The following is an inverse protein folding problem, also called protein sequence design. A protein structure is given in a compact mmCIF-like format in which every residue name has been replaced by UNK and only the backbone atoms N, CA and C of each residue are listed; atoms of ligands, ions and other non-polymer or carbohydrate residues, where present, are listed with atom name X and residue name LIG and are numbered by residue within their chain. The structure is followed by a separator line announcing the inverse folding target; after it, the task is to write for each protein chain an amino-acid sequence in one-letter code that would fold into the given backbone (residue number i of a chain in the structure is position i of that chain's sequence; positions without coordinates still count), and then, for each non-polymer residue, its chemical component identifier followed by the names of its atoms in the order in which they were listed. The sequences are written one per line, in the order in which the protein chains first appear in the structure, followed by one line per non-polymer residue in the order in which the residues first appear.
data_IF_153022503219
#
_entry.id   IF_153022503219
#
_cell.length_a   1.000
_cell.length_b   1.000
_cell.length_c   1.000
_cell.angle_alpha   90.00
_cell.angle_beta   90.00
_cell.angle_gamma   90.00
#
_symmetry.space_group_name_H-M   'P 1'
#
loop_
_entity.id
_entity.type
_entity.pdbx_description
1 polymer ?
#
# COMPACT_ATOMS: atom_id res chain seq x y z
N UNK A 1 -24.34 -21.40 40.26
CA UNK A 1 -24.72 -22.93 40.17
C UNK A 1 -24.57 -22.53 38.71
N UNK A 2 -23.44 -23.10 37.80
CA UNK A 2 -22.89 -23.37 36.46
C UNK A 2 -23.82 -24.57 35.95
N UNK A 3 -25.00 -24.18 34.97
CA UNK A 3 -25.46 -24.86 34.27
C UNK A 3 -24.16 -25.69 33.50
N UNK A 4 -24.54 -27.32 33.78
CA UNK A 4 -23.11 -27.97 32.80
C UNK A 4 -24.04 -27.78 31.46
N UNK A 5 -22.42 -27.78 30.89
CA UNK A 5 -21.86 -27.54 29.19
C UNK A 5 -22.79 -28.25 28.68
N UNK A 6 -23.33 -28.24 28.09
CA UNK A 6 -23.75 -29.91 26.82
C UNK A 6 -22.45 -29.92 26.08
N UNK A 7 -22.04 -31.33 26.12
CA UNK A 7 -20.85 -31.26 25.58
C UNK A 7 -20.97 -31.44 24.07
N UNK A 8 -21.83 -31.61 23.64
CA UNK A 8 -21.38 -31.28 22.18
C UNK A 8 -22.73 -30.82 21.63
N UNK A 9 -22.19 -29.58 20.59
CA UNK A 9 -23.40 -29.06 19.93
C UNK A 9 -23.16 -28.69 18.62
N UNK A 10 -24.33 -28.83 17.59
CA UNK A 10 -24.30 -29.05 16.12
C UNK A 10 -24.67 -27.46 15.54
N UNK A 11 -24.01 -26.87 14.47
CA UNK A 11 -24.38 -25.63 14.06
C UNK A 11 -24.60 -26.22 12.30
N UNK A 12 -25.64 -25.97 12.13
CA UNK A 12 -25.80 -26.00 10.78
C UNK A 12 -25.86 -24.67 9.94
N UNK A 13 -25.21 -24.49 8.58
CA UNK A 13 -24.89 -23.99 7.61
C UNK A 13 -26.38 -22.77 6.75
N UNK A 14 -27.20 -23.94 7.28
CA UNK A 14 -28.19 -23.91 6.11
C UNK A 14 -29.24 -23.52 7.26
N UNK A 15 -30.02 -22.97 6.50
CA UNK A 15 -31.32 -22.33 7.12
C UNK A 15 -32.67 -23.50 7.08
N UNK A 16 -33.58 -23.73 7.45
CA UNK A 16 -34.71 -24.48 7.36
C UNK A 16 -35.49 -24.86 6.26
N UNK A 17 -35.23 -23.96 5.37
CA UNK A 17 -35.29 -24.03 4.18
C UNK A 17 -34.60 -24.39 3.26
N UNK A 18 -33.12 -24.93 3.35
CA UNK A 18 -32.15 -25.45 2.70
C UNK A 18 -31.23 -24.64 2.28
N UNK A 19 -31.69 -22.85 2.65
CA UNK A 19 -30.81 -21.80 2.04
C UNK A 19 -29.69 -21.58 2.89
N UNK A 20 -28.65 -21.48 1.90
CA UNK A 20 -27.11 -21.27 2.95
C UNK A 20 -27.19 -19.74 3.97
N UNK A 21 -27.02 -20.13 4.79
CA UNK A 21 -26.46 -19.05 6.13
C UNK A 21 -25.30 -18.02 5.29
N UNK A 22 -25.15 -16.70 5.34
CA UNK A 22 -24.42 -15.75 5.54
C UNK A 22 -23.30 -16.15 6.35
N UNK A 23 -22.20 -15.83 5.99
CA UNK A 23 -20.81 -16.18 6.97
C UNK A 23 -21.14 -15.65 8.33
N UNK A 24 -21.85 -14.43 8.28
CA UNK A 24 -22.16 -13.81 9.58
C UNK A 24 -23.07 -14.14 10.11
N UNK A 25 -23.92 -14.58 9.79
CA UNK A 25 -25.26 -15.14 10.77
C UNK A 25 -24.59 -16.52 11.29
N UNK A 26 -23.84 -17.64 10.29
CA UNK A 26 -23.44 -18.58 10.80
C UNK A 26 -22.20 -18.96 11.73
N UNK A 27 -21.50 -17.40 12.01
CA UNK A 27 -20.42 -17.08 12.69
C UNK A 27 -21.36 -16.61 14.32
N UNK A 28 -22.22 -15.92 14.38
CA UNK A 28 -23.37 -15.64 15.44
C UNK A 28 -23.58 -16.79 16.26
N UNK A 29 -24.43 -17.66 15.71
CA UNK A 29 -24.21 -19.09 15.74
C UNK A 29 -23.97 -19.44 16.24
N UNK A 30 -22.15 -20.12 15.71
CA UNK A 30 -21.75 -20.59 16.14
C UNK A 30 -20.70 -20.36 17.91
N UNK A 31 -20.56 -18.48 17.79
CA UNK A 31 -20.24 -18.31 19.33
C UNK A 31 -20.70 -18.69 20.10
N UNK A 32 -21.81 -18.22 19.79
CA UNK A 32 -23.44 -19.18 20.88
C UNK A 32 -22.89 -20.00 21.55
N UNK A 33 -22.74 -21.45 20.57
CA UNK A 33 -22.70 -22.36 20.56
C UNK A 33 -21.76 -23.01 21.37
N UNK A 34 -20.81 -21.92 21.06
CA UNK A 34 -18.84 -22.20 21.40
C UNK A 34 -19.18 -22.11 23.24
N UNK A 35 -19.97 -20.60 23.30
CA UNK A 35 -19.97 -20.24 25.00
C UNK A 35 -21.07 -21.69 26.11
N UNK A 36 -21.47 -22.26 25.49
CA UNK A 36 -22.32 -23.74 25.83
C UNK A 36 -21.70 -24.82 25.64
N UNK A 37 -20.82 -25.48 25.06
CA UNK A 37 -20.34 -26.68 24.37
C UNK A 37 -18.93 -26.21 24.63
N UNK A 38 -17.97 -27.58 25.23
CA UNK A 38 -17.01 -28.37 24.86
C UNK A 38 -16.19 -28.71 23.45
N UNK A 39 -17.43 -28.93 22.25
CA UNK A 39 -17.42 -29.87 21.53
C UNK A 39 -18.93 -29.45 20.24
N UNK A 40 -17.66 -28.86 18.91
CA UNK A 40 -18.71 -27.66 18.09
C UNK A 40 -18.86 -29.37 17.06
N UNK A 41 -19.99 -29.28 16.72
CA UNK A 41 -20.01 -30.22 14.88
C UNK A 41 -20.68 -28.91 14.26
N UNK A 42 -19.89 -28.29 12.77
CA UNK A 42 -19.68 -27.77 12.38
C UNK A 42 -20.33 -27.52 10.86
N UNK A 43 -21.72 -27.87 10.38
CA UNK A 43 -22.19 -28.29 8.38
C UNK A 43 -21.61 -27.05 7.98
N UNK A 44 -20.49 -26.93 7.12
CA UNK A 44 -20.32 -25.97 6.62
C UNK A 44 -21.05 -26.07 4.87
N UNK A 45 -20.69 -24.78 4.26
CA UNK A 45 -21.53 -24.87 3.15
C UNK A 45 -21.14 -23.40 2.23
N UNK A 46 -19.43 -23.53 2.54
CA UNK A 46 -18.41 -22.77 2.14
C UNK A 46 -18.47 -21.29 2.90
N UNK A 47 -18.64 -21.36 4.06
CA UNK A 47 -18.89 -20.07 5.26
C UNK A 47 -17.13 -19.97 5.17
N UNK A 48 -17.02 -18.22 5.96
CA UNK A 48 -15.63 -17.98 5.74
C UNK A 48 -14.99 -17.77 7.11
N UNK A 49 -14.12 -17.66 7.50
CA UNK A 49 -13.30 -17.70 9.22
C UNK A 49 -14.24 -18.52 10.30
N UNK A 50 -14.38 -19.58 9.94
CA UNK A 50 -14.64 -20.50 10.51
C UNK A 50 -13.61 -20.58 11.87
N UNK A 51 -13.84 -20.75 13.32
CA UNK A 51 -12.60 -20.57 14.27
C UNK A 51 -11.79 -20.03 14.62
N UNK A 52 -12.40 -18.72 14.28
CA UNK A 52 -11.51 -17.89 15.10
C UNK A 52 -11.58 -17.69 16.69
N UNK A 53 -10.88 -17.04 17.63
CA UNK A 53 -10.93 -16.59 18.92
C UNK A 53 -12.47 -17.15 19.34
N UNK A 54 -12.43 -18.82 19.40
CA UNK A 54 -13.02 -19.27 20.10
C UNK A 54 -12.47 -20.42 21.11
N UNK A 55 -12.97 -20.77 21.82
CA UNK A 55 -12.09 -21.83 23.36
C UNK A 55 -11.10 -20.86 23.89
N UNK A 56 -10.49 -21.44 24.84
CA UNK A 56 -9.25 -21.44 25.52
C UNK A 56 -8.59 -22.22 25.97
N UNK A 57 -7.24 -22.05 26.73
CA UNK A 57 -6.25 -22.66 28.02
C UNK A 57 -7.61 -23.67 29.06
N UNK A 58 -8.20 -22.46 29.64
CA UNK A 58 -9.06 -22.80 30.40
C UNK A 58 -10.50 -23.61 30.38
N UNK A 59 -11.13 -23.38 29.10
CA UNK A 59 -11.98 -23.77 28.59
C UNK A 59 -11.61 -23.99 26.83
N UNK A 60 -11.07 -25.75 26.80
CA UNK A 60 -10.56 -25.92 25.81
C UNK A 60 -11.80 -26.17 24.63
N UNK A 61 -11.57 -25.99 23.49
CA UNK A 61 -12.92 -26.24 22.46
C UNK A 61 -12.59 -26.76 21.07
N UNK A 62 -13.29 -28.38 21.17
CA UNK A 62 -13.01 -29.03 20.01
C UNK A 62 -13.89 -28.66 18.68
N UNK A 63 -13.96 -28.19 17.84
CA UNK A 63 -14.39 -27.73 17.02
C UNK A 63 -14.20 -28.78 15.34
N UNK A 64 -15.23 -29.75 14.72
CA UNK A 64 -15.25 -30.38 14.24
C UNK A 64 -16.04 -29.84 12.72
N UNK A 65 -15.69 -29.58 11.56
CA UNK A 65 -16.24 -29.11 10.53
C UNK A 65 -16.57 -29.99 9.26
N UNK A 66 -17.48 -29.75 9.10
CA UNK A 66 -18.25 -31.02 7.77
C UNK A 66 -18.45 -30.22 6.42
N UNK A 67 -18.13 -30.91 5.41
CA UNK A 67 -18.77 -29.86 4.12
C UNK A 67 -17.73 -29.17 3.34
N UNK A 68 -17.96 -28.62 2.91
CA UNK A 68 -16.96 -27.42 1.96
C UNK A 68 -16.79 -26.10 2.78
N UNK A 69 -15.33 -25.87 2.94
CA UNK A 69 -15.27 -24.74 3.90
C UNK A 69 -14.48 -23.68 3.18
N UNK A 70 -14.90 -22.23 3.25
CA UNK A 70 -14.77 -20.81 2.87
C UNK A 70 -13.63 -20.67 3.03
N UNK A 71 -13.04 -19.43 2.48
CA UNK A 71 -11.67 -19.18 3.02
C UNK A 71 -11.40 -19.09 4.27
N UNK A 72 -9.94 -18.74 5.05
CA UNK A 72 -9.71 -18.55 6.52
C UNK A 72 -10.11 -19.64 7.68
N UNK A 73 -10.38 -20.88 7.36
CA UNK A 73 -10.53 -21.84 8.14
C UNK A 73 -9.54 -21.95 9.16
N UNK A 74 -9.90 -21.60 10.56
CA UNK A 74 -9.10 -21.41 11.91
C UNK A 74 -8.42 -19.61 11.71
N UNK A 75 -8.80 -18.80 11.38
CA UNK A 75 -8.37 -17.45 11.28
C UNK A 75 -7.81 -17.15 12.76
N UNK A 76 -7.14 -16.85 13.51
CA UNK A 76 -6.82 -16.08 14.99
C UNK A 76 -7.20 -17.02 15.78
N UNK A 77 -7.26 -17.91 15.44
CA UNK A 77 -7.13 -19.39 16.57
C UNK A 77 -6.24 -19.05 17.82
N UNK A 78 -6.74 -19.23 18.70
CA UNK A 78 -6.45 -19.01 20.27
C UNK A 78 -6.15 -20.26 21.01
N UNK A 79 -4.67 -20.32 22.22
CA UNK A 79 -5.10 -21.57 22.80
C UNK A 79 -5.94 -22.06 23.05
N UNK A 80 -5.70 -23.52 23.03
CA UNK A 80 -6.96 -24.27 23.51
C UNK A 80 -7.98 -24.71 22.54
N UNK A 81 -7.80 -24.33 21.42
CA UNK A 81 -8.88 -24.41 20.59
C UNK A 81 -8.10 -25.62 19.71
N UNK A 82 -9.11 -26.51 19.69
CA UNK A 82 -8.52 -27.79 18.48
C UNK A 82 -9.59 -27.74 16.85
N UNK A 83 -9.05 -27.32 15.71
CA UNK A 83 -10.42 -27.13 14.70
C UNK A 83 -10.10 -28.01 13.89
N UNK A 84 -10.85 -29.47 13.61
CA UNK A 84 -10.43 -30.39 12.61
C UNK A 84 -11.66 -30.22 11.51
N UNK A 85 -10.91 -29.78 9.82
CA UNK A 85 -11.67 -30.27 8.82
C UNK A 85 -11.49 -31.33 8.22
N UNK A 86 -13.07 -32.03 7.86
CA UNK A 86 -12.79 -33.21 7.42
C UNK A 86 -12.46 -33.43 6.05
N UNK A 87 -12.54 -32.25 5.28
CA UNK A 87 -12.38 -32.60 3.70
C UNK A 87 -10.81 -31.15 3.28
N UNK A 88 -11.05 -30.71 2.11
CA UNK A 88 -10.30 -29.69 1.85
C UNK A 88 -10.83 -28.13 2.46
N UNK A 89 -9.82 -27.63 2.21
CA UNK A 89 -10.34 -25.96 2.84
C UNK A 89 -9.92 -25.04 1.75
N UNK A 90 -10.28 -24.16 2.03
CA UNK A 90 -9.96 -22.82 0.55
C UNK A 90 -8.64 -22.30 1.22
N UNK A 91 -8.84 -20.72 0.91
CA UNK A 91 -7.23 -19.94 1.04
C UNK A 91 -7.05 -19.75 2.36
N UNK A 92 -5.85 -19.51 3.24
CA UNK A 92 -5.95 -18.65 4.03
C UNK A 92 -5.91 -19.61 5.33
N UNK A 93 -5.82 -21.14 5.67
CA UNK A 93 -6.21 -21.56 6.65
C UNK A 93 -4.85 -21.25 7.57
N UNK A 94 -5.25 -21.28 8.79
CA UNK A 94 -4.27 -20.59 9.88
C UNK A 94 -3.62 -19.14 9.67
N UNK A 95 -4.64 -18.41 8.93
CA UNK A 95 -4.27 -16.79 8.66
C UNK A 95 -4.24 -15.94 10.05
N UNK A 96 -2.88 -15.54 10.71
CA UNK A 96 -2.87 -15.46 12.11
C UNK A 96 -3.20 -15.62 13.34
N UNK A 97 -2.98 -17.05 12.90
CA UNK A 97 -2.81 -17.96 14.05
C UNK A 97 -2.06 -18.03 15.00
N UNK A 98 -2.12 -17.48 16.38
CA UNK A 98 -2.15 -17.37 17.84
C UNK A 98 -1.69 -18.52 18.59
N UNK A 99 -2.25 -19.70 18.73
CA UNK A 99 -1.98 -20.79 19.21
C UNK A 99 -2.84 -22.08 19.04
N UNK A 100 -4.19 -21.95 18.21
CA UNK A 100 -4.70 -23.07 18.06
C UNK A 100 -4.25 -24.56 16.62
N UNK A 101 -4.96 -25.48 17.64
CA UNK A 101 -4.74 -26.65 16.57
C UNK A 101 -5.46 -26.71 15.24
N UNK A 102 -4.61 -26.71 14.06
CA UNK A 102 -5.92 -26.70 12.90
C UNK A 102 -5.43 -27.57 12.46
N UNK A 103 -6.71 -28.92 11.94
CA UNK A 103 -6.07 -30.34 11.03
C UNK A 103 -6.83 -30.31 9.86
N UNK A 104 -6.07 -30.44 8.76
CA UNK A 104 -7.36 -30.64 7.83
C UNK A 104 -7.01 -31.96 6.75
N UNK A 105 -8.22 -32.64 7.23
CA UNK A 105 -7.86 -33.80 6.48
C UNK A 105 -8.00 -34.03 4.79
N UNK A 106 -7.80 -32.72 4.25
CA UNK A 106 -7.28 -32.61 2.68
C UNK A 106 -6.55 -31.68 2.47
N UNK A 107 -6.75 -31.46 1.15
CA UNK A 107 -5.60 -30.17 0.23
C UNK A 107 -5.98 -29.06 0.95
N UNK A 108 -5.45 -27.78 0.94
CA UNK A 108 -5.66 -26.38 1.33
C UNK A 108 -5.21 -25.62 0.05
N UNK A 109 -5.90 -24.83 -0.02
CA UNK A 109 -5.73 -23.73 -1.51
C UNK A 109 -3.98 -22.88 -0.91
N UNK A 110 -4.55 -21.24 -1.27
CA UNK A 110 -3.03 -20.65 -1.31
C UNK A 110 -3.38 -19.90 0.58
N UNK A 111 -1.84 -19.49 0.62
CA UNK A 111 -1.59 -18.48 1.84
C UNK A 111 -1.95 -19.30 3.15
N UNK A 112 -2.16 -20.68 3.01
CA UNK A 112 -1.94 -21.61 4.41
C UNK A 112 -0.70 -20.87 5.52
N UNK A 113 -1.04 -20.75 6.41
CA UNK A 113 -0.08 -19.83 7.75
C UNK A 113 0.00 -18.41 7.32
N UNK A 114 -0.23 -17.77 6.64
CA UNK A 114 0.09 -16.40 6.26
C UNK A 114 -0.34 -15.71 7.46
N UNK A 115 1.14 -15.08 7.95
CA UNK A 115 1.40 -14.01 9.19
C UNK A 115 0.68 -15.01 10.78
N UNK A 116 1.19 -16.24 10.30
CA UNK A 116 0.93 -16.82 11.97
C UNK A 116 2.01 -16.48 12.95
N UNK A 117 1.95 -16.84 14.43
CA UNK A 117 2.60 -16.65 15.33
C UNK A 117 2.66 -17.65 16.38
N UNK A 118 1.61 -18.53 16.21
CA UNK A 118 1.71 -19.81 17.08
C UNK A 118 0.90 -20.84 17.20
N UNK A 119 0.95 -22.03 17.71
CA UNK A 119 -0.04 -22.67 17.35
C UNK A 119 0.47 -23.74 16.08
N UNK A 120 -0.12 -24.72 15.69
CA UNK A 120 0.00 -25.85 14.88
C UNK A 120 -1.30 -26.12 13.51
N UNK A 121 -0.76 -26.43 12.53
CA UNK A 121 -1.46 -26.49 11.12
C UNK A 121 -0.94 -27.54 10.75
N UNK A 122 -1.96 -28.64 10.77
CA UNK A 122 -1.44 -29.94 9.83
C UNK A 122 -2.38 -30.57 8.86
N UNK A 123 -1.66 -30.67 8.16
CA UNK A 123 -2.63 -30.45 6.73
C UNK A 123 -1.95 -32.09 5.86
N UNK A 124 -3.45 -33.04 5.91
CA UNK A 124 -2.90 -34.37 5.15
C UNK A 124 -2.70 -34.77 3.81
N UNK A 125 -3.10 -33.43 3.11
CA UNK A 125 -2.94 -33.25 1.72
C UNK A 125 -1.60 -32.30 1.25
N UNK A 126 -2.06 -31.59 0.21
CA UNK A 126 -0.22 -30.21 -0.23
C UNK A 126 -1.71 -29.09 -0.30
N UNK A 127 -0.10 -28.00 -0.50
CA UNK A 127 -0.84 -26.80 -0.37
C UNK A 127 -0.77 -25.96 -1.16
N UNK A 128 -1.26 -24.69 -1.84
CA UNK A 128 -1.30 -24.41 -2.81
C UNK A 128 -0.08 -22.94 -2.35
N UNK A 129 -0.06 -21.86 -3.08
CA UNK A 129 0.97 -20.99 -2.90
C UNK A 129 1.13 -19.96 -2.54
N UNK A 130 2.06 -19.75 -1.33
CA UNK A 130 2.54 -18.75 -0.73
C UNK A 130 2.09 -19.48 0.59
N UNK A 131 2.13 -20.70 1.62
CA UNK A 131 2.33 -21.15 2.44
C UNK A 131 3.34 -20.66 3.29
N UNK A 132 2.96 -20.86 4.47
CA UNK A 132 3.67 -20.20 5.56
C UNK A 132 4.57 -18.75 5.27
N UNK A 133 3.54 -17.93 4.73
CA UNK A 133 4.10 -16.35 4.40
C UNK A 133 3.93 -15.37 5.61
N UNK A 134 5.07 -14.90 6.07
CA UNK A 134 4.90 -13.87 6.67
C UNK A 134 5.01 -14.24 8.57
N UNK A 135 5.37 -15.35 8.73
CA UNK A 135 5.08 -16.14 9.90
C UNK A 135 6.27 -15.38 10.90
N UNK A 136 5.75 -15.55 12.06
CA UNK A 136 6.65 -14.78 13.10
C UNK A 136 6.57 -15.74 14.37
N UNK A 137 7.86 -15.39 15.43
CA UNK A 137 7.59 -15.79 16.38
C UNK A 137 8.68 -15.36 17.61
N UNK A 138 7.69 -15.20 18.68
CA UNK A 138 8.05 -14.50 19.93
C UNK A 138 8.99 -15.58 20.43
N UNK A 139 10.62 -15.82 20.56
CA UNK A 139 10.54 -17.09 21.47
C UNK A 139 10.30 -16.70 23.18
N UNK A 140 9.58 -15.76 23.70
CA UNK A 140 8.62 -16.10 24.54
C UNK A 140 7.68 -17.02 25.10
N UNK A 141 6.77 -17.59 23.45
CA UNK A 141 6.28 -18.30 23.49
C UNK A 141 6.70 -19.90 22.14
N UNK A 142 5.70 -20.69 22.13
CA UNK A 142 5.65 -21.94 21.30
C UNK A 142 6.20 -21.54 19.99
N UNK A 143 6.76 -21.75 18.95
CA UNK A 143 7.25 -21.67 18.00
C UNK A 143 5.87 -22.34 17.01
N UNK A 144 5.65 -21.17 16.05
CA UNK A 144 4.11 -21.74 15.51
C UNK A 144 4.71 -22.83 14.25
N UNK A 145 3.92 -24.32 14.01
CA UNK A 145 4.29 -25.34 13.34
C UNK A 145 3.35 -25.47 12.43
N UNK A 146 3.93 -25.49 10.80
CA UNK A 146 2.87 -25.89 9.74
C UNK A 146 3.36 -27.32 9.68
N UNK A 147 2.95 -28.32 9.10
CA UNK A 147 2.82 -29.69 8.68
C UNK A 147 2.16 -29.97 7.74
N UNK A 148 3.00 -30.43 6.71
CA UNK A 148 2.33 -30.72 5.31
C UNK A 148 2.37 -32.68 4.51
N UNK A 149 1.48 -33.10 4.62
CA UNK A 149 1.86 -34.12 4.08
C UNK A 149 2.18 -34.26 2.61
N UNK A 150 1.63 -33.86 1.92
CA UNK A 150 2.06 -33.66 0.49
C UNK A 150 3.31 -32.77 0.10
N UNK A 151 3.03 -32.15 -0.94
CA UNK A 151 3.81 -30.61 -1.21
C UNK A 151 3.38 -29.55 -1.13
N UNK A 152 4.06 -28.61 -1.65
CA UNK A 152 4.00 -27.08 -1.20
C UNK A 152 3.94 -26.44 -2.74
N UNK A 153 2.61 -25.23 -3.02
CA UNK A 153 3.25 -23.95 -4.27
C UNK A 153 4.21 -23.34 -4.35
N UNK A 154 4.03 -22.48 -5.31
CA UNK A 154 5.13 -21.67 -5.17
C UNK A 154 5.03 -20.92 -4.19
N UNK A 155 6.64 -20.00 -4.00
CA UNK A 155 6.70 -18.71 -2.93
C UNK A 155 6.64 -19.09 -1.78
N UNK A 156 6.57 -20.90 -1.61
CA UNK A 156 6.65 -21.43 -0.09
C UNK A 156 7.87 -20.40 0.91
N UNK A 157 6.99 -20.11 2.37
CA UNK A 157 8.22 -19.71 3.18
C UNK A 157 8.68 -17.96 2.79
N UNK A 158 7.82 -17.52 1.99
CA UNK A 158 7.72 -15.70 1.85
C UNK A 158 8.13 -14.91 2.69
N UNK A 159 9.21 -14.14 2.91
CA UNK A 159 8.88 -13.21 4.44
C UNK A 159 8.93 -14.06 5.60
N UNK A 160 9.21 -15.61 5.66
CA UNK A 160 9.12 -16.09 6.89
C UNK A 160 10.12 -15.80 8.22
N UNK A 161 9.79 -15.14 9.09
CA UNK A 161 10.23 -14.29 10.36
C UNK A 161 10.49 -15.45 11.46
N UNK A 162 10.01 -16.56 11.30
CA UNK A 162 10.30 -17.51 12.12
C UNK A 162 8.87 -18.89 12.26
N UNK A 163 9.09 -19.89 13.03
CA UNK A 163 8.28 -21.30 12.62
C UNK A 163 8.89 -22.42 11.78
N UNK A 164 8.42 -23.34 11.99
CA UNK A 164 8.71 -24.76 11.60
C UNK A 164 7.76 -24.39 10.39
N UNK A 165 8.32 -25.40 9.24
CA UNK A 165 7.40 -25.47 8.58
C UNK A 165 8.15 -26.98 8.21
N UNK A 166 7.20 -28.27 7.70
CA UNK A 166 7.77 -29.69 7.42
C UNK A 166 6.92 -30.24 6.21
N UNK A 167 7.58 -30.22 5.09
CA UNK A 167 6.89 -30.84 3.91
C UNK A 167 7.28 -32.54 3.54
N UNK A 168 6.17 -33.64 3.72
CA UNK A 168 6.72 -34.29 3.92
C UNK A 168 6.95 -35.78 2.59
N UNK A 169 6.68 -34.18 1.36
CA UNK A 169 6.38 -35.14 -0.07
C UNK A 169 5.86 -36.29 -0.71
N UNK A 170 4.98 -36.62 0.42
CA UNK A 170 3.93 -37.95 0.28
C UNK A 170 3.03 -37.61 -0.70
N UNK A 171 2.98 -38.43 -2.08
CA UNK A 171 2.25 -37.88 -2.91
C UNK A 171 2.09 -36.96 -3.36
N UNK A 172 3.23 -36.27 -3.86
CA UNK A 172 2.93 -34.79 -3.84
C UNK A 172 1.96 -34.03 -5.50
N UNK A 173 1.73 -32.92 -5.84
CA UNK A 173 0.80 -32.21 -6.68
C UNK A 173 2.29 -32.29 -7.84
N UNK A 174 3.64 -32.19 -7.64
CA UNK A 174 4.67 -32.23 -8.51
C UNK A 174 5.40 -33.49 -7.98
N UNK A 175 5.95 -33.96 -8.10
CA UNK A 175 7.16 -35.43 -7.96
C UNK A 175 8.10 -34.54 -8.19
N UNK A 176 8.33 -33.89 -9.09
CA UNK A 176 9.44 -33.00 -9.08
C UNK A 176 10.18 -31.87 -8.85
N UNK A 177 9.32 -31.57 -8.00
CA UNK A 177 8.98 -30.32 -7.09
C UNK A 177 8.16 -30.06 -6.32
N UNK A 178 8.51 -30.58 -5.13
CA UNK A 178 7.94 -30.66 -3.52
C UNK A 178 7.58 -29.47 -2.73
N UNK A 179 8.46 -28.12 -3.10
CA UNK A 179 8.42 -27.16 -2.83
C UNK A 179 8.10 -25.64 -3.48
N UNK A 180 7.47 -26.08 -4.98
CA UNK A 180 7.27 -24.86 -5.88
C UNK A 180 8.62 -24.22 -6.38
N UNK A 181 8.03 -23.08 -7.07
CA UNK A 181 9.07 -22.44 -7.56
C UNK A 181 9.61 -21.13 -6.07
N UNK A 182 10.85 -20.80 -6.32
CA UNK A 182 11.28 -19.62 -5.67
C UNK A 182 10.87 -19.95 -4.16
N UNK A 183 10.89 -20.85 -3.57
CA UNK A 183 10.58 -21.14 -1.97
C UNK A 183 11.76 -20.04 -1.31
N UNK A 184 11.39 -19.59 0.32
CA UNK A 184 12.51 -19.05 0.99
C UNK A 184 12.86 -17.51 0.76
N UNK A 185 12.31 -17.19 -0.54
CA UNK A 185 12.12 -15.12 -0.52
C UNK A 185 11.75 -14.74 0.03
N UNK A 186 13.39 -13.71 1.17
CA UNK A 186 12.84 -12.85 1.83
C UNK A 186 12.84 -13.70 3.39
N UNK A 187 13.17 -14.96 3.72
CA UNK A 187 13.18 -15.56 4.55
C UNK A 187 14.26 -14.59 5.87
N UNK A 188 13.89 -14.44 6.92
CA UNK A 188 15.02 -14.27 7.90
C UNK A 188 14.97 -14.77 9.09
N UNK A 189 13.95 -15.93 9.31
CA UNK A 189 14.09 -17.13 10.60
C UNK A 189 13.34 -18.18 10.40
N UNK A 190 13.18 -19.11 11.03
CA UNK A 190 12.59 -20.35 10.79
C UNK A 190 13.46 -21.48 10.23
N UNK A 191 12.76 -22.54 10.14
CA UNK A 191 13.49 -23.92 9.63
C UNK A 191 12.27 -24.48 8.69
N UNK A 192 12.53 -25.24 7.47
CA UNK A 192 12.03 -25.35 6.43
C UNK A 192 12.46 -27.01 6.28
N UNK A 193 11.98 -27.98 7.17
CA UNK A 193 12.35 -29.33 6.77
C UNK A 193 11.07 -29.82 5.68
N UNK A 194 12.18 -30.64 5.05
CA UNK A 194 11.50 -31.19 3.45
C UNK A 194 12.21 -32.39 2.84
N UNK A 195 11.53 -33.04 2.20
CA UNK A 195 11.71 -34.27 1.98
C UNK A 195 10.92 -34.62 0.32
N UNK A 196 11.75 -35.31 -0.33
CA UNK A 196 11.99 -35.48 -2.24
C UNK A 196 12.80 -34.14 -2.91
N UNK A 197 12.27 -34.22 -4.15
CA UNK A 197 12.82 -33.48 -5.48
C UNK A 197 12.37 -32.04 -5.60
N UNK A 198 13.54 -31.04 -5.69
CA UNK A 198 13.20 -29.82 -5.85
C UNK A 198 13.90 -29.44 -7.17
N UNK A 199 13.24 -28.01 -7.64
CA UNK A 199 13.76 -27.67 -8.60
C UNK A 199 15.40 -26.34 -8.52
N UNK A 200 15.63 -26.52 -7.50
CA UNK A 200 17.05 -25.76 -6.85
C UNK A 200 16.75 -23.86 -6.64
N UNK A 201 15.38 -23.81 -6.89
CA UNK A 201 15.27 -22.47 -6.89
C UNK A 201 14.91 -21.38 -5.74
N UNK A 202 15.45 -22.18 -4.34
CA UNK A 202 14.88 -21.61 -3.63
C UNK A 202 16.11 -20.43 -3.12
N UNK A 203 15.64 -19.60 -2.35
CA UNK A 203 16.55 -18.29 -2.07
C UNK A 203 17.92 -18.43 -1.59
N UNK A 204 18.88 -18.41 -2.38
CA UNK A 204 20.65 -18.63 -1.98
C UNK A 204 20.83 -17.45 -1.10
N UNK A 205 20.57 -16.62 -0.97
CA UNK A 205 20.84 -15.06 -0.44
C UNK A 205 20.18 -14.71 1.18
N UNK A 206 19.10 -15.47 1.26
CA UNK A 206 18.11 -15.40 2.73
C UNK A 206 18.00 -16.94 3.02
N UNK A 207 18.12 -17.82 2.66
CA UNK A 207 18.62 -19.90 2.93
C UNK A 207 19.62 -20.35 2.63
N UNK A 208 20.11 -21.09 3.82
CA UNK A 208 20.87 -22.05 3.31
C UNK A 208 20.39 -23.45 2.98
N UNK A 209 20.81 -24.55 2.66
CA UNK A 209 20.38 -25.99 2.45
C UNK A 209 21.68 -26.53 3.35
N UNK A 210 21.07 -27.32 4.29
CA UNK A 210 21.89 -28.33 4.99
C UNK A 210 21.11 -29.50 5.30
N UNK A 211 22.04 -30.96 6.12
CA UNK A 211 21.27 -31.81 6.24
C UNK A 211 20.79 -31.49 7.75
N UNK A 212 19.78 -32.14 8.53
CA UNK A 212 19.41 -32.02 10.16
C UNK A 212 20.11 -32.33 10.56
N UNK A 213 21.09 -31.87 12.11
CA UNK A 213 21.66 -32.33 12.95
C UNK A 213 20.39 -33.09 13.77
N UNK A 214 21.42 -33.53 14.96
CA UNK A 214 20.73 -34.61 15.69
C UNK A 214 19.56 -33.83 16.43
N UNK A 215 19.66 -32.54 16.95
CA UNK A 215 18.66 -32.32 17.80
C UNK A 215 17.26 -31.72 16.75
N UNK A 216 17.83 -31.58 15.43
CA UNK A 216 17.31 -31.30 14.17
C UNK A 216 16.02 -32.17 14.00
N UNK A 217 16.91 -33.21 14.46
CA UNK A 217 16.22 -34.49 13.81
C UNK A 217 15.36 -35.18 14.79
N UNK A 218 15.27 -34.90 16.01
CA UNK A 218 14.87 -35.21 17.20
C UNK A 218 13.76 -34.64 17.48
N UNK A 219 14.13 -33.19 16.68
CA UNK A 219 12.78 -32.40 16.59
C UNK A 219 11.58 -32.59 16.30
N UNK A 220 12.36 -33.37 15.28
CA UNK A 220 11.06 -33.90 13.76
C UNK A 220 10.79 -35.28 14.22
N UNK A 221 11.40 -36.27 14.48
CA UNK A 221 10.83 -37.43 15.28
C UNK A 221 9.67 -37.66 16.08
N UNK A 222 10.18 -36.47 17.51
CA UNK A 222 9.49 -36.28 18.54
C UNK A 222 7.96 -36.08 18.36
N UNK A 223 7.49 -35.68 17.52
CA UNK A 223 6.32 -34.83 16.63
C UNK A 223 5.81 -35.17 15.34
N UNK A 224 6.02 -36.12 14.45
CA UNK A 224 5.94 -36.59 13.88
C UNK A 224 4.53 -38.02 14.35
N UNK A 225 4.97 -38.52 15.38
CA UNK A 225 3.93 -39.46 15.43
C UNK A 225 2.53 -38.59 15.53
N UNK A 226 2.45 -37.61 16.58
CA UNK A 226 1.17 -36.71 16.47
C UNK A 226 0.86 -35.79 15.31
N UNK A 227 1.59 -35.61 14.24
CA UNK A 227 1.14 -35.23 13.11
C UNK A 227 0.34 -36.28 12.36
N UNK A 228 0.82 -37.54 12.52
CA UNK A 228 0.50 -38.74 11.38
C UNK A 228 -0.94 -39.10 12.07
N UNK A 229 -1.30 -39.21 13.35
CA UNK A 229 -2.40 -39.25 14.36
C UNK A 229 -3.25 -38.53 13.87
N UNK A 230 -3.10 -37.39 13.71
CA UNK A 230 -3.88 -35.71 13.44
C UNK A 230 -4.54 -35.96 12.10
N UNK A 231 -3.31 -36.48 11.41
CA UNK A 231 -4.15 -36.92 10.04
C UNK A 231 -4.36 -37.93 9.43
N UNK A 232 -4.19 -38.99 10.03
CA UNK A 232 -4.65 -40.62 10.22
C UNK A 232 -3.74 -41.11 9.45
N UNK A 233 -2.80 -40.65 9.01
CA UNK A 233 -1.85 -41.65 8.90
C UNK A 233 -0.86 -42.23 9.02
N UNK A 234 -1.22 -42.67 10.09
CA UNK A 234 -0.20 -43.10 11.36
C UNK A 234 1.01 -44.48 10.72
N UNK A 235 0.84 -44.95 9.47
CA UNK A 235 0.96 -45.89 8.65
C UNK A 235 2.65 -45.79 7.82
N UNK A 236 2.66 -44.43 8.02
CA UNK A 236 3.79 -43.91 7.10
C UNK A 236 4.82 -43.36 8.28
N UNK A 237 4.90 -43.74 9.27
CA UNK A 237 5.46 -43.39 10.40
C UNK A 237 7.31 -44.11 10.15
N UNK A 238 7.42 -45.05 9.59
CA UNK A 238 8.16 -46.02 9.60
C UNK A 238 8.97 -45.49 8.01
N UNK A 239 8.12 -44.65 7.12
CA UNK A 239 8.20 -44.52 5.67
C UNK A 239 9.22 -42.78 6.36
N UNK A 240 9.01 -42.07 6.98
CA UNK A 240 9.45 -41.22 7.32
C UNK A 240 10.44 -40.59 7.92
N UNK A 241 10.81 -42.01 8.66
CA UNK A 241 11.55 -41.76 9.69
C UNK A 241 13.35 -42.18 9.13
N UNK A 242 13.51 -41.72 7.88
CA UNK A 242 14.73 -42.30 7.04
C UNK A 242 15.63 -40.77 6.73
N UNK A 243 16.42 -40.65 7.71
CA UNK A 243 17.09 -39.04 8.02
C UNK A 243 17.79 -38.60 6.58
N UNK A 244 18.24 -39.71 5.87
CA UNK A 244 19.05 -39.39 4.57
C UNK A 244 17.95 -38.86 3.84
N UNK A 245 16.93 -39.21 3.50
CA UNK A 245 15.77 -38.49 2.52
C UNK A 245 15.40 -36.84 3.25
N UNK A 246 15.52 -36.30 3.97
CA UNK A 246 15.31 -35.19 4.45
C UNK A 246 16.30 -34.40 4.68
N UNK A 247 16.28 -33.19 3.89
CA UNK A 247 16.57 -31.47 4.18
C UNK A 247 16.31 -30.83 5.22
N UNK A 248 17.00 -29.71 5.11
CA UNK A 248 16.63 -28.25 5.81
C UNK A 248 17.11 -27.31 5.09
N UNK A 249 16.19 -25.98 4.94
CA UNK A 249 16.39 -24.57 4.85
C UNK A 249 16.69 -24.02 5.76
N UNK A 250 17.54 -23.81 6.16
CA UNK A 250 17.61 -22.75 7.61
C UNK A 250 17.97 -21.41 6.55
N UNK A 251 17.26 -20.26 7.62
CA UNK A 251 18.06 -19.01 7.10
C UNK A 251 19.78 -18.54 7.71
N UNK A 252 19.91 -17.95 6.75
CA UNK A 252 21.16 -16.87 6.37
C UNK A 252 21.20 -16.12 7.41
N UNK A 253 22.44 -15.74 8.55
CA UNK A 253 22.31 -15.64 9.69
C UNK A 253 22.45 -13.61 9.24
N UNK A 254 21.93 -12.52 9.73
CA UNK A 254 22.80 -11.33 9.29
C UNK A 254 24.22 -11.67 9.29
N UNK A 255 25.09 -11.89 10.33
CA UNK A 255 26.65 -12.19 9.82
C UNK A 255 27.01 -12.66 8.73
N UNK A 256 26.46 -14.29 8.85
CA UNK A 256 26.68 -14.72 7.81
C UNK A 256 26.00 -13.92 6.40
N UNK A 257 24.96 -12.98 6.18
CA UNK A 257 24.90 -12.05 5.23
C UNK A 257 25.67 -10.99 4.72
N UNK A 258 25.74 -10.29 5.99
CA UNK A 258 27.62 -9.29 5.60
C UNK A 258 28.49 -9.98 5.21
N UNK A 259 28.96 -11.06 5.82
CA UNK A 259 30.45 -11.96 4.61
C UNK A 259 30.00 -12.26 3.52
N UNK A 260 28.32 -12.61 2.76
CA UNK A 260 28.31 -12.94 1.59
C UNK A 260 28.06 -11.58 1.03
N UNK A 261 27.89 -10.81 1.34
CA UNK A 261 27.55 -9.05 0.89
C UNK A 261 28.96 -8.18 1.14
N UNK A 262 30.03 -8.59 1.68
CA UNK A 262 31.19 -7.55 1.88
C UNK A 262 31.49 -6.65 1.12
N UNK A 263 30.75 -5.66 1.02
CA UNK A 263 30.93 -4.42 0.43
C UNK A 263 30.07 -4.11 -0.67
N UNK A 264 29.10 -3.23 -0.75
CA UNK A 264 28.90 -2.56 -2.09
C UNK A 264 29.16 -3.50 -3.43
N UNK A 265 28.53 -3.85 -4.47
CA UNK A 265 29.08 -4.28 -5.54
C UNK A 265 29.58 -3.29 -6.01
N UNK A 266 30.93 -3.69 -6.77
CA UNK A 266 31.78 -2.26 -7.66
C UNK A 266 30.63 -1.79 -8.39
N UNK A 267 30.39 -0.84 -8.73
CA UNK A 267 29.48 -0.07 -9.94
C UNK A 267 30.16 -0.88 -11.68
N UNK A 268 31.16 -1.03 -11.16
CA UNK A 268 31.95 -1.83 -12.64
C UNK A 268 31.29 -3.03 -12.79
N UNK A 269 31.12 -3.92 -12.08
CA UNK A 269 30.72 -5.51 -11.29
C UNK A 269 29.11 -5.35 -11.96
N UNK A 270 28.09 -4.59 -11.03
CA UNK A 270 26.83 -4.17 -11.15
C UNK A 270 26.63 -3.84 -13.05
N UNK A 271 27.50 -2.88 -13.39
CA UNK A 271 27.11 -2.51 -14.85
C UNK A 271 27.36 -3.78 -15.86
N UNK A 272 28.20 -4.93 -15.40
CA UNK A 272 29.02 -6.09 -16.09
C UNK A 272 28.26 -7.01 -16.00
N UNK A 273 27.65 -7.86 -14.70
CA UNK A 273 26.52 -8.57 -14.52
C UNK A 273 25.44 -8.53 -14.60
N UNK A 274 24.81 -7.13 -13.99
CA UNK A 274 22.88 -7.19 -13.98
C UNK A 274 22.69 -6.23 -15.67
N UNK A 275 23.29 -4.85 -15.40
CA UNK A 275 22.97 -3.70 -16.25
C UNK A 275 22.60 -4.53 -17.77
N UNK A 276 23.86 -4.84 -17.98
CA UNK A 276 24.61 -4.95 -19.41
C UNK A 276 23.76 -6.25 -20.40
N UNK A 277 23.94 -6.73 -19.29
CA UNK A 277 23.19 -8.64 -19.56
C UNK A 277 21.26 -8.28 -19.64
N UNK A 278 21.00 -7.65 -18.76
CA UNK A 278 19.22 -7.08 -18.36
C UNK A 278 19.21 -6.53 -19.98
N UNK A 279 20.04 -5.83 -21.24
CA UNK A 279 19.87 -4.93 -22.02
C UNK A 279 20.53 -5.19 -23.34
N UNK A 280 21.02 -7.07 -23.08
CA UNK A 280 21.66 -7.80 -24.28
C UNK A 280 23.08 -6.50 -24.57
N UNK A 281 23.67 -5.93 -23.65
CA UNK A 281 24.95 -5.16 -24.45
C UNK A 281 24.73 -3.88 -23.53
N UNK A 282 24.41 -3.44 -22.82
CA UNK A 282 24.32 -2.26 -22.00
C UNK A 282 23.20 -1.08 -22.22
N UNK A 283 22.37 -1.06 -23.25
CA UNK A 283 21.58 0.13 -23.39
C UNK A 283 19.97 -0.68 -23.79
N UNK A 284 19.34 0.20 -22.46
CA UNK A 284 17.79 -0.19 -22.48
C UNK A 284 17.13 0.53 -23.53
N UNK A 285 17.49 1.49 -24.18
CA UNK A 285 17.15 2.43 -25.33
C UNK A 285 17.45 2.21 -26.95
N UNK A 286 17.89 0.51 -26.84
CA UNK A 286 18.66 0.66 -28.72
C UNK A 286 17.92 0.41 -29.37
N UNK A 287 16.33 -0.29 -28.94
CA UNK A 287 15.23 -0.95 -29.70
C UNK A 287 14.93 0.67 -29.97
N UNK A 288 14.45 1.88 -29.21
CA UNK A 288 13.98 2.53 -29.25
C UNK A 288 14.88 4.32 -29.96
N UNK A 289 15.91 4.37 -30.14
CA UNK A 289 16.66 5.11 -30.58
C UNK A 289 18.34 4.65 -30.72
N UNK A 290 18.54 4.29 -32.16
CA UNK A 290 19.72 3.16 -32.15
C UNK A 290 20.85 4.40 -32.48
N UNK A 291 20.68 5.44 -33.00
CA UNK A 291 21.35 6.65 -33.35
C UNK A 291 21.57 7.53 -32.37
N UNK A 292 21.33 7.38 -31.28
CA UNK A 292 21.92 8.42 -30.04
C UNK A 292 22.91 8.85 -29.59
N UNK A 293 23.63 9.58 -29.38
CA UNK A 293 24.67 9.38 -28.60
C UNK A 293 24.94 9.42 -27.28
N UNK A 294 25.87 8.33 -26.86
CA UNK A 294 25.61 7.79 -25.61
C UNK A 294 26.82 8.15 -24.89
N UNK A 295 27.96 9.12 -25.72
CA UNK A 295 29.09 9.59 -24.78
C UNK A 295 28.73 9.83 -23.60
N UNK A 296 29.89 9.93 -22.34
CA UNK A 296 29.43 10.18 -21.09
C UNK A 296 29.15 11.90 -21.16
N UNK A 297 28.25 12.18 -20.48
CA UNK A 297 28.02 13.67 -20.23
C UNK A 297 28.54 14.12 -18.98
N UNK A 298 29.87 14.65 -18.85
CA UNK A 298 30.01 15.53 -17.94
C UNK A 298 29.26 16.17 -16.76
N UNK A 299 30.30 15.74 -15.70
CA UNK A 299 29.94 16.32 -14.39
C UNK A 299 29.00 17.92 -14.21
N UNK A 300 29.70 18.65 -15.17
CA UNK A 300 29.47 19.80 -15.22
C UNK A 300 29.33 20.45 -17.13
N UNK A 301 28.20 20.92 -16.80
CA UNK A 301 27.90 20.95 -18.91
C UNK A 301 27.60 22.49 -19.28
N UNK A 302 27.41 22.69 -20.53
CA UNK A 302 27.26 24.07 -20.75
C UNK A 302 26.25 23.90 -22.08
N UNK A 303 25.47 25.02 -22.39
CA UNK A 303 24.30 25.14 -23.56
C UNK A 303 23.42 24.25 -23.12
N UNK A 304 23.03 22.98 -24.03
CA UNK A 304 21.62 22.43 -24.09
C UNK A 304 21.54 21.51 -22.83
N UNK A 305 22.90 21.29 -22.69
CA UNK A 305 22.83 20.04 -21.70
C UNK A 305 23.12 20.46 -20.08
N UNK A 306 23.29 22.13 -19.68
CA UNK A 306 23.66 22.53 -18.71
C UNK A 306 22.10 22.64 -17.24
N UNK A 307 22.68 21.56 -16.20
CA UNK A 307 21.74 20.72 -15.54
C UNK A 307 21.03 21.95 -14.33
N UNK A 308 22.13 23.40 -14.28
CA UNK A 308 22.28 24.15 -13.34
C UNK A 308 21.35 25.36 -13.92
N UNK A 309 20.86 26.00 -14.01
CA UNK A 309 19.50 26.88 -14.42
C UNK A 309 19.64 28.06 -13.34
N UNK A 310 19.91 29.41 -13.39
CA UNK A 310 19.62 30.27 -12.54
C UNK A 310 18.37 30.76 -12.56
N UNK A 311 17.27 30.40 -11.30
CA UNK A 311 16.34 30.64 -11.14
C UNK A 311 15.95 31.55 -10.34
N UNK A 312 15.51 32.86 -11.13
CA UNK A 312 15.34 34.08 -10.25
C UNK A 312 14.42 34.11 -9.15
N UNK A 313 14.35 33.66 -7.96
CA UNK A 313 13.17 33.66 -6.83
C UNK A 313 12.79 35.10 -6.28
N UNK A 314 11.76 35.84 -7.34
CA UNK A 314 11.31 37.35 -6.85
C UNK A 314 10.66 36.95 -5.58
N UNK A 315 11.01 38.00 -4.50
CA UNK A 315 10.72 38.31 -3.47
C UNK A 315 10.01 36.97 -2.45
N UNK A 316 11.71 36.14 -2.60
CA UNK A 316 11.94 34.75 -1.35
C UNK A 316 11.87 35.16 -0.22
N UNK A 317 12.71 36.66 0.22
CA UNK A 317 12.45 37.22 1.83
C UNK A 317 11.16 38.39 2.20
N UNK A 318 10.29 38.22 1.37
CA UNK A 318 9.12 38.93 1.44
C UNK A 318 8.11 38.46 2.65
N UNK A 319 6.77 39.04 2.90
CA UNK A 319 6.25 38.44 3.73
C UNK A 319 5.11 37.00 2.88
N UNK A 320 5.22 35.97 3.90
CA UNK A 320 4.95 34.91 3.48
C UNK A 320 3.02 35.15 2.44
N UNK A 321 2.66 35.70 3.09
CA UNK A 321 1.16 36.09 2.06
C UNK A 321 1.72 37.06 0.58
N UNK A 322 3.21 37.29 0.38
CA UNK A 322 3.36 37.94 -0.55
C UNK A 322 4.03 36.56 -1.15
N UNK A 323 4.83 36.31 -0.80
CA UNK A 323 5.74 34.92 -1.24
C UNK A 323 4.78 34.18 -2.03
N UNK A 324 3.85 33.57 -1.12
CA UNK A 324 3.47 32.13 -1.98
C UNK A 324 1.83 32.77 -2.63
N UNK A 325 1.87 33.91 -2.76
CA UNK A 325 0.80 34.36 -3.84
C UNK A 325 1.83 34.23 -5.31
N UNK A 326 1.13 33.42 -6.23
CA UNK A 326 1.28 33.08 -7.45
C UNK A 326 1.75 34.58 -8.43
N UNK A 327 1.00 35.70 -8.14
CA UNK A 327 1.31 36.90 -8.79
C UNK A 327 1.85 37.92 -7.87
N UNK A 328 2.32 37.48 -6.74
CA UNK A 328 3.49 38.49 -5.55
C UNK A 328 2.74 39.46 -5.33
N UNK A 329 1.34 39.51 -5.33
CA UNK A 329 0.99 40.68 -4.34
C UNK A 329 1.19 41.37 -3.61
N UNK A 330 1.81 42.35 -3.10
CA UNK A 330 2.43 42.80 -1.71
C UNK A 330 1.27 43.19 -0.85
N UNK A 331 0.66 42.32 -0.59
CA UNK A 331 -0.57 42.45 0.93
C UNK A 331 -0.19 42.97 2.30
N UNK A 332 1.38 42.85 2.50
CA UNK A 332 1.32 43.89 3.99
C UNK A 332 0.97 45.38 3.41
N UNK A 333 1.81 45.65 2.23
CA UNK A 333 1.96 47.14 1.67
C UNK A 333 0.65 47.75 1.19
N UNK A 334 -0.71 46.76 1.02
CA UNK A 334 -1.56 47.25 1.01
C UNK A 334 -2.73 47.17 2.34
N UNK A 335 -2.22 46.58 3.07
CA UNK A 335 -2.85 46.54 4.63
C UNK A 335 -1.71 47.82 5.23
N UNK A 336 -1.15 48.30 4.87
CA UNK A 336 -0.50 49.39 5.77
C UNK A 336 -1.62 50.88 5.32
N UNK A 337 -1.20 51.03 3.50
CA UNK A 337 -1.99 51.67 2.91
C UNK A 337 -3.38 52.28 3.26
N UNK A 338 -4.11 50.70 3.74
CA UNK A 338 -5.05 51.22 4.12
C UNK A 338 -5.57 51.78 5.98
N UNK A 339 -4.30 51.26 6.44
CA UNK A 339 -4.24 51.70 7.82
C UNK A 339 -4.08 52.85 7.81
N UNK A 340 -3.12 53.52 7.18
CA UNK A 340 -2.77 54.93 6.58
C UNK A 340 -4.08 55.80 6.25
N UNK A 341 -5.50 54.97 5.79
CA UNK A 341 -6.27 55.64 5.20
C UNK A 341 -6.06 55.86 4.05
N UNK A 342 -5.29 55.47 3.20
CA UNK A 342 -4.85 55.74 1.85
C UNK A 342 -5.39 54.70 0.72
N UNK A 343 -6.73 54.44 1.07
CA UNK A 343 -7.32 53.67 0.13
C UNK A 343 -7.32 53.38 -0.93
N UNK A 344 -7.38 54.40 -1.65
CA UNK A 344 -6.83 54.74 -3.21
C UNK A 344 -5.55 54.00 -3.89
N UNK A 345 -4.69 54.69 -3.04
CA UNK A 345 -3.43 53.72 -3.27
C UNK A 345 -3.52 52.06 -2.99
N UNK A 346 -3.86 52.14 -2.25
CA UNK A 346 -3.83 50.24 -1.61
C UNK A 346 -4.73 49.92 -3.16
N UNK A 347 -5.92 50.55 -3.62
CA UNK A 347 -6.04 49.80 -4.49
C UNK A 347 -5.91 49.78 -5.81
N UNK A 348 -4.61 51.16 -6.32
CA UNK A 348 -4.15 51.21 -7.13
C UNK A 348 -2.97 50.12 -7.38
N UNK A 349 -2.56 50.28 -6.01
CA UNK A 349 -1.46 48.95 -6.17
C UNK A 349 -2.15 47.94 -6.34
N UNK A 350 -3.17 47.23 -6.08
CA UNK A 350 -3.43 46.23 -6.52
C UNK A 350 -3.64 45.85 -7.92
N UNK A 351 -4.64 46.69 -8.57
CA UNK A 351 -5.23 47.03 -9.71
C UNK A 351 -3.45 47.22 -10.83
N UNK A 352 -2.47 47.21 -9.93
CA UNK A 352 -0.91 47.10 -10.73
C UNK A 352 -0.69 45.72 -11.11
N UNK A 353 -1.41 44.64 -10.22
CA UNK A 353 -0.86 43.54 -10.37
C UNK A 353 -2.02 42.66 -11.23
N UNK A 354 -3.21 42.93 -11.12
CA UNK A 354 -4.39 41.89 -11.34
C UNK A 354 -5.12 43.06 -11.90
N UNK A 355 -5.92 42.77 -13.05
CA UNK A 355 -7.05 43.51 -13.59
C UNK A 355 -8.41 42.78 -12.87
N UNK A 356 -8.36 41.77 -12.51
CA UNK A 356 -10.20 41.01 -11.76
C UNK A 356 -9.68 40.53 -10.21
N UNK A 357 -9.09 41.52 -9.52
CA UNK A 357 -8.83 41.47 -7.71
C UNK A 357 -10.32 41.23 -7.08
N UNK A 358 -11.38 41.13 -8.18
CA UNK A 358 -12.60 41.16 -6.91
C UNK A 358 -13.00 39.51 -7.17
N UNK A 359 -13.25 39.49 -8.34
CA UNK A 359 -13.14 38.16 -8.88
C UNK A 359 -12.73 36.97 -8.86
N UNK A 360 -10.94 37.26 -8.86
CA UNK A 360 -10.15 36.57 -8.61
C UNK A 360 -9.58 35.88 -7.02
N UNK A 361 -9.02 37.09 -6.67
CA UNK A 361 -8.58 37.23 -5.23
C UNK A 361 -9.61 37.70 -4.63
N UNK A 362 -10.95 38.16 -4.79
CA UNK A 362 -11.79 38.39 -3.67
C UNK A 362 -12.68 37.33 -3.71
N UNK A 363 -13.29 36.38 -4.40
CA UNK A 363 -13.98 35.31 -5.07
C UNK A 363 -13.29 33.67 -4.98
N UNK A 364 -12.71 33.61 -6.46
CA UNK A 364 -12.51 32.18 -6.59
C UNK A 364 -10.96 31.53 -5.66
N UNK A 365 -10.19 32.45 -6.12
CA UNK A 365 -8.71 31.94 -5.62
C UNK A 365 -8.29 31.13 -4.37
N UNK A 366 -7.89 30.41 -4.09
CA UNK A 366 -7.35 29.09 -2.96
C UNK A 366 -6.68 30.02 -1.90
N UNK A 367 -6.38 30.88 -2.04
CA UNK A 367 -5.62 31.85 -0.86
C UNK A 367 -4.63 31.18 -0.50
N UNK A 368 -3.55 30.96 -0.85
CA UNK A 368 -2.56 30.30 -0.85
C UNK A 368 -1.96 31.15 0.52
N UNK A 369 -1.96 32.87 0.14
CA UNK A 369 -1.17 33.86 1.11
C UNK A 369 -1.76 34.01 2.60
N UNK A 370 -3.21 33.38 2.69
CA UNK A 370 -4.18 33.16 3.56
C UNK A 370 -3.94 31.76 4.40
N UNK A 371 -3.18 30.55 3.64
CA UNK A 371 -3.17 29.64 4.69
C UNK A 371 -1.46 29.79 4.92
N UNK A 372 -0.75 30.46 4.14
CA UNK A 372 0.74 30.39 4.71
C UNK A 372 0.63 32.03 5.64
N UNK A 373 -0.27 32.08 6.18
CA UNK A 373 -0.01 33.52 7.20
C UNK A 373 0.44 33.60 8.09
N UNK A 374 1.34 33.90 8.59
CA UNK A 374 2.10 34.08 9.94
C UNK A 374 1.07 34.90 10.94
N UNK A 375 0.20 35.64 10.62
CA UNK A 375 -0.89 35.57 11.64
C UNK A 375 -1.82 34.51 12.40
N UNK A 376 -1.38 33.40 11.60
CA UNK A 376 -2.72 32.32 12.29
C UNK A 376 -1.28 31.91 13.94
N UNK A 377 -0.43 32.04 13.60
CA UNK A 377 0.84 32.21 15.15
C UNK A 377 0.35 32.79 16.24
N UNK A 378 -1.03 33.52 15.87
CA UNK A 378 -1.85 34.47 17.00
C UNK A 378 -2.53 34.65 16.91
N UNK A 379 -4.14 34.17 16.20
CA UNK A 379 -4.91 34.57 16.06
C UNK A 379 -5.67 33.52 14.76
N UNK A 380 -6.12 34.50 13.91
CA UNK A 380 -6.65 33.99 12.69
C UNK A 380 -5.81 34.43 10.94
N UNK A 381 -5.73 33.81 10.08
CA UNK A 381 -5.16 34.60 8.61
C UNK A 381 -6.24 35.77 8.81
N UNK A 382 -5.39 36.89 8.32
CA UNK A 382 -5.95 38.05 7.55
C UNK A 382 -6.67 37.40 6.02
N UNK A 383 -8.49 37.99 6.30
CA UNK A 383 -9.03 37.52 5.56
C UNK A 383 -8.65 38.19 3.93
N UNK A 384 -7.85 37.57 3.14
CA UNK A 384 -7.87 39.16 1.71
C UNK A 384 -9.19 38.58 0.89
N UNK A 385 -9.63 37.90 1.12
CA UNK A 385 -10.94 37.93 -0.10
C UNK A 385 -11.97 39.12 0.02
N UNK A 386 -12.22 39.46 1.54
CA UNK A 386 -12.60 40.61 2.25
C UNK A 386 -12.13 41.77 1.17
N UNK A 387 -10.67 41.59 1.31
CA UNK A 387 -9.84 42.94 0.71
C UNK A 387 -9.89 42.99 -0.80
N UNK A 388 -10.17 41.39 -1.08
CA UNK A 388 -10.62 41.32 -2.75
C UNK A 388 -11.55 41.88 -3.25
N UNK A 389 -12.88 42.02 -2.60
CA UNK A 389 -14.11 42.07 -2.49
C UNK A 389 -14.42 43.86 -2.87
N UNK A 390 -13.18 44.67 -1.85
CA UNK A 390 -13.68 45.55 -1.12
C UNK A 390 -13.26 46.62 -2.34
N UNK A 391 -12.64 46.20 -3.43
CA UNK A 391 -12.00 47.21 -4.67
C UNK A 391 -13.09 47.65 -5.47
N UNK A 392 -14.37 46.65 -5.71
CA UNK A 392 -15.36 46.83 -6.50
C UNK A 392 -15.68 48.28 -6.97
N UNK A 393 -15.32 49.08 -6.65
CA UNK A 393 -15.34 50.85 -6.65
C UNK A 393 -14.47 51.09 -7.06
N UNK A 394 -13.54 50.54 -7.38
CA UNK A 394 -11.99 51.54 -7.88
C UNK A 394 -12.43 51.50 -9.40
N UNK A 395 -12.03 52.84 -9.84
CA UNK A 395 -11.78 53.46 -11.18
C UNK A 395 -10.72 52.82 -11.94
N UNK A 396 -10.51 52.95 -13.41
CA UNK A 396 -9.21 52.07 -14.00
C UNK A 396 -8.26 52.94 -13.61
N UNK A 397 -7.52 52.21 -13.41
CA UNK A 397 -6.20 52.98 -13.84
C UNK A 397 -5.66 54.18 -15.14
N UNK A 398 -4.96 55.36 -15.15
CA UNK A 398 -4.45 55.99 -16.06
C UNK A 398 -3.30 55.59 -17.15
N UNK A 399 -3.47 54.94 -18.35
CA UNK A 399 -2.38 54.65 -18.54
C UNK A 399 -1.31 55.36 -19.48
N UNK A 400 -0.13 55.44 -19.35
CA UNK A 400 0.62 56.06 -20.11
C UNK A 400 0.27 56.39 -21.21
N UNK A 401 1.48 57.67 -22.20
CA UNK A 401 1.28 57.58 -23.27
C UNK A 401 1.52 56.96 -24.30
N UNK A 402 0.77 56.57 -25.56
CA UNK A 402 0.84 55.68 -26.41
C UNK A 402 1.96 56.01 -26.98
N UNK A 403 3.21 54.27 -26.87
CA UNK A 403 4.03 54.17 -27.13
C UNK A 403 3.96 54.03 -28.83
N UNK A 404 3.07 54.05 -30.08
CA UNK A 404 2.76 53.46 -31.49
C UNK A 404 2.28 52.02 -31.41
N UNK A 405 2.75 51.14 -30.23
CA UNK A 405 3.27 49.82 -30.65
C UNK A 405 1.47 49.36 -30.14
N UNK A 406 1.61 48.10 -31.16
CA UNK A 406 0.50 47.09 -31.28
C UNK A 406 0.75 45.94 -31.15
N UNK A 407 -0.61 45.10 -30.40
CA UNK A 407 -0.26 43.91 -29.66
C UNK A 407 -1.52 43.01 -29.90
N UNK A 408 -1.29 41.93 -31.08
CA UNK A 408 -2.51 41.24 -30.53
C UNK A 408 -1.95 39.95 -29.85
N UNK A 409 -3.14 39.40 -29.16
CA UNK A 409 -3.43 38.78 -28.09
C UNK A 409 -4.28 37.69 -28.42
N UNK A 410 -4.15 36.48 -28.29
CA UNK A 410 -5.38 35.27 -28.78
C UNK A 410 -5.89 34.95 -27.87
N UNK A 411 -6.97 34.77 -27.64
CA UNK A 411 -7.67 34.14 -26.17
C UNK A 411 -7.84 35.40 -25.07
N UNK A 412 -9.27 35.93 -24.81
CA UNK A 412 -9.42 36.48 -23.75
C UNK A 412 -9.85 35.95 -22.50
N UNK A 413 -8.96 34.76 -22.64
CA UNK A 413 -9.05 34.39 -21.07
C UNK A 413 -8.35 34.95 -19.76
N UNK A 414 -8.61 35.04 -18.25
CA UNK A 414 -7.81 35.59 -17.56
C UNK A 414 -6.08 35.96 -17.53
N UNK A 415 -5.24 34.97 -18.55
CA UNK A 415 -4.40 35.10 -18.99
C UNK A 415 -3.68 36.64 -20.17
N UNK A 416 -5.04 36.04 -20.55
CA UNK A 416 -4.92 37.50 -22.43
C UNK A 416 -5.11 39.04 -21.63
N UNK A 417 -6.35 38.40 -20.57
CA UNK A 417 -6.86 40.15 -20.18
C UNK A 417 -5.73 40.47 -19.12
N UNK A 418 -5.11 39.47 -18.70
CA UNK A 418 -3.63 40.19 -17.85
C UNK A 418 -2.59 41.06 -18.70
N UNK A 419 -2.46 40.19 -19.59
CA UNK A 419 -1.29 40.71 -20.65
C UNK A 419 -1.94 41.89 -21.41
N UNK A 420 -2.93 42.10 -21.48
CA UNK A 420 -3.98 43.25 -22.48
C UNK A 420 -4.00 44.43 -21.33
N UNK A 421 -4.31 44.43 -19.89
CA UNK A 421 -4.13 45.39 -19.11
C UNK A 421 -2.89 45.94 -18.70
N UNK A 422 -1.67 44.76 -18.48
CA UNK A 422 -0.39 45.75 -18.31
C UNK A 422 0.16 46.30 -19.88
N UNK A 423 -0.18 46.04 -20.97
CA UNK A 423 0.29 46.51 -22.31
C UNK A 423 -0.43 47.81 -21.90
N UNK A 424 -1.96 47.47 -22.34
CA UNK A 424 -2.63 49.35 -22.13
C UNK A 424 -1.77 50.40 -20.65
N UNK A 425 -1.71 49.71 -19.47
CA UNK A 425 -1.26 50.61 -18.55
C UNK A 425 0.14 50.95 -18.70
N UNK A 426 0.85 50.51 -19.93
CA UNK A 426 2.17 51.23 -20.41
C UNK A 426 2.16 51.57 -21.67
N UNK A 427 1.25 51.95 -22.16
CA UNK A 427 0.92 52.76 -23.35
C UNK A 427 0.99 52.17 -24.72
N UNK A 428 0.75 50.75 -24.76
CA UNK A 428 0.73 49.63 -25.83
C UNK A 428 -0.55 49.17 -25.91
N UNK A 429 -1.02 49.38 -27.46
CA UNK A 429 -2.53 49.46 -27.51
C UNK A 429 -2.30 47.68 -28.22
N UNK A 430 -3.15 46.97 -27.14
CA UNK A 430 -3.86 45.87 -26.80
C UNK A 430 -4.57 45.40 -27.81
N UNK A 431 -4.80 44.70 -28.39
CA UNK A 431 -6.02 43.42 -29.25
C UNK A 431 -6.37 42.26 -28.76
N UNK A 432 -7.34 42.08 -28.03
CA UNK A 432 -7.64 40.83 -27.74
C UNK A 432 -9.04 40.02 -28.94
N UNK A 433 -8.31 38.74 -29.48
CA UNK A 433 -8.64 37.95 -30.67
C UNK A 433 -9.26 36.47 -29.71
N UNK A 434 -11.26 37.06 -29.44
CA UNK A 434 -11.61 35.24 -28.48
C UNK A 434 -12.65 34.93 -29.47
N UNK A 435 -12.05 33.69 -29.62
CA UNK A 435 -13.71 32.76 -30.27
C UNK A 435 -15.04 32.98 -29.59
N UNK A 436 -14.98 33.07 -28.75
CA UNK A 436 -16.27 32.78 -27.64
C UNK A 436 -16.76 34.13 -27.78
N UNK A 437 -18.11 34.17 -27.65
CA UNK A 437 -19.35 35.69 -27.83
C UNK A 437 -18.76 36.39 -26.40
N UNK A 438 -18.44 35.74 -25.51
CA UNK A 438 -17.20 36.99 -24.20
C UNK A 438 -16.29 36.39 -23.41
N UNK A 439 -15.71 37.29 -23.22
CA UNK A 439 -14.26 37.70 -22.53
C UNK A 439 -14.33 36.76 -21.20
N UNK A 440 -13.24 36.60 -20.68
CA UNK A 440 -13.02 35.89 -19.45
C UNK A 440 -12.72 34.35 -19.66
N UNK A 441 -12.83 33.96 -20.73
CA UNK A 441 -12.70 32.40 -20.65
C UNK A 441 -12.84 31.64 -19.50
N UNK A 442 -12.59 30.70 -18.93
CA UNK A 442 -13.04 29.55 -18.24
C UNK A 442 -13.42 30.12 -16.87
N UNK A 443 -13.07 31.23 -16.64
CA UNK A 443 -13.93 32.30 -15.50
C UNK A 443 -14.86 32.82 -16.09
N UNK A 444 -15.37 33.25 -16.80
CA UNK A 444 -16.76 33.67 -17.23
C UNK A 444 -17.32 32.29 -17.16
N UNK A 445 -17.11 31.18 -18.21
CA UNK A 445 -17.76 30.46 -18.98
C UNK A 445 -17.72 29.06 -18.02
N UNK A 446 -17.37 28.84 -17.01
CA UNK A 446 -17.12 27.63 -16.63
C UNK A 446 -17.19 27.98 -14.80
N UNK A 447 -17.35 28.77 -14.37
CA UNK A 447 -17.70 28.83 -12.88
C UNK A 447 -19.31 29.26 -12.37
N UNK A 448 -19.59 28.35 -11.53
CA UNK A 448 -20.99 28.54 -11.56
C UNK A 448 -21.08 29.82 -11.23
N UNK A 449 -21.92 30.96 -11.27
CA UNK A 449 -22.21 32.09 -10.37
C UNK A 449 -23.08 32.44 -9.47
N UNK A 450 -23.07 31.18 -8.51
CA UNK A 450 -23.40 30.84 -7.16
C UNK A 450 -21.64 31.00 -6.31
N UNK A 451 -20.73 30.73 -7.11
CA UNK A 451 -19.65 30.50 -6.49
C UNK A 451 -18.96 32.18 -6.96
N UNK A 452 -19.01 32.88 -8.36
CA UNK A 452 -18.48 33.86 -8.76
C UNK A 452 -19.31 34.92 -8.73
N UNK A 453 -20.12 35.56 -8.00
CA UNK A 453 -21.80 36.88 -8.29
C UNK A 453 -21.28 37.21 -9.46
N UNK A 454 -22.21 37.39 -10.67
CA UNK A 454 -22.35 37.88 -11.83
C UNK A 454 -21.75 39.32 -11.56
N UNK A 455 -22.73 40.27 -10.36
CA UNK A 455 -22.56 41.59 -10.27
C UNK A 455 -20.68 41.90 -10.21
N UNK A 456 -20.13 41.35 -9.32
CA UNK A 456 -18.67 41.34 -9.20
C UNK A 456 -18.21 41.15 -11.05
N UNK A 457 -18.37 40.15 -11.35
CA UNK A 457 -17.90 40.32 -12.62
C UNK A 457 -18.00 40.89 -13.84
N UNK A 458 -18.88 41.42 -13.40
CA UNK A 458 -19.84 42.35 -14.79
C UNK A 458 -19.07 43.74 -14.41
N UNK A 459 -18.87 44.14 -13.44
CA UNK A 459 -18.14 45.41 -12.94
C UNK A 459 -16.91 44.84 -13.44
N UNK A 460 -15.67 44.07 -13.02
CA UNK A 460 -14.59 44.22 -13.47
C UNK A 460 -14.48 44.35 -14.68
N UNK A 461 -15.61 43.77 -15.27
CA UNK A 461 -15.87 43.50 -16.90
C UNK A 461 -15.85 45.06 -17.78
N UNK A 462 -16.75 45.69 -17.00
CA UNK A 462 -16.99 46.79 -17.44
C UNK A 462 -15.84 48.34 -16.91
N UNK A 463 -14.84 47.65 -15.89
CA UNK A 463 -13.31 48.67 -16.00
C UNK A 463 -12.38 48.07 -16.79
N UNK A 464 -12.49 46.88 -17.08
CA UNK A 464 -11.44 46.30 -18.13
C UNK A 464 -11.44 46.60 -19.70
#
# INVERSE_FOLDING_TARGET
MAKARKRTKKVAGRDKNGIRLTSKIFEEKVRVAAALSEELILESYGQHNIGMRLGSELHPLRIQVRGPVGQRLGCMGQPGATIICEGPASDDVGYLNIGADIIVKGNATNGVCNAMAAGRVMIAGSIGARGLTMSKWNPEYSRPELWVLGSVGDTFAEFNCGGVGVVCGIEPKNPKNVLGYRPCVGMVGGWIYYRGATDDSYSRTNAKLIDPDDEQWQWLMDRMPDFLKAVGREELLDTLSVREEWKLLMVVSPQERALMFSGPMPMAEFRKRIWNQGFGGGDPLRDLAPGLDRSVIGVIETGDLRRRKPHWVNRDSAAPCTFYCPIHIPTVDRLRLIREGRLEEAYEMLLRYTPLPASVCGTICPNLCMENCSRKAVDFSIDVSVLGRAINTAEPLKTLPPTGRKVAIIGGGPGGMAVAWHLALNGVEAHIFEKSQDIGGKLAQTIPWERLPRAIWEREIDRF
#
